data_IF_108300196250
#
_entry.id   IF_108300196250
#
_cell.length_a   1.000
_cell.length_b   1.000
_cell.length_c   1.000
_cell.angle_alpha   90.00
_cell.angle_beta   90.00
_cell.angle_gamma   90.00
#
_symmetry.space_group_name_H-M   'P 1'
#
loop_
_entity.id
_entity.type
_entity.pdbx_description
1 polymer ?
#
# COMPACT_ATOMS: atom_id res chain seq x y z
N UNK A 1 -19.42 -21.13 -7.30
CA UNK A 1 -18.99 -19.44 -7.02
C UNK A 1 -18.67 -18.98 -5.79
N UNK A 2 -18.61 -19.65 -4.85
CA UNK A 2 -17.81 -19.48 -3.37
C UNK A 2 -16.32 -19.78 -3.82
N UNK A 3 -15.65 -20.77 -4.62
CA UNK A 3 -14.16 -21.07 -4.75
C UNK A 3 -13.76 -19.42 -4.82
N UNK A 4 -14.46 -18.79 -5.86
CA UNK A 4 -14.00 -18.16 -6.98
C UNK A 4 -13.79 -16.78 -5.97
N UNK A 5 -14.83 -16.60 -4.84
CA UNK A 5 -15.25 -15.33 -4.36
C UNK A 5 -13.97 -15.49 -2.96
N UNK A 6 -14.00 -16.72 -2.88
CA UNK A 6 -12.59 -17.51 -1.53
C UNK A 6 -11.36 -16.97 -2.22
N UNK A 7 -10.89 -17.46 -3.74
CA UNK A 7 -9.49 -16.92 -4.49
C UNK A 7 -9.42 -15.31 -4.35
N UNK A 8 -10.42 -14.82 -4.62
CA UNK A 8 -10.04 -13.48 -5.07
C UNK A 8 -10.27 -13.06 -3.17
N UNK A 9 -10.91 -12.72 -2.42
CA UNK A 9 -10.36 -12.25 -1.21
C UNK A 9 -9.10 -12.39 -0.84
N UNK A 10 -8.44 -13.82 -0.71
CA UNK A 10 -7.32 -14.41 -0.53
C UNK A 10 -6.53 -13.15 -1.72
N UNK A 11 -6.79 -12.89 -2.61
CA UNK A 11 -5.19 -12.75 -3.19
C UNK A 11 -5.44 -10.82 -3.20
N UNK A 12 -6.77 -10.56 -2.79
CA UNK A 12 -6.86 -8.66 -2.29
C UNK A 12 -6.03 -9.16 -0.71
N UNK A 13 -6.04 -9.72 0.04
CA UNK A 13 -5.78 -9.79 1.48
C UNK A 13 -3.83 -9.71 1.15
N UNK A 14 -3.62 -10.97 0.59
CA UNK A 14 -2.21 -10.98 0.24
C UNK A 14 -1.66 -9.74 -0.63
N UNK A 15 -2.24 -9.42 -1.70
CA UNK A 15 -1.71 -8.26 -2.18
C UNK A 15 -1.95 -6.90 -1.39
N UNK A 16 -2.25 -6.06 -0.31
CA UNK A 16 -1.89 -5.89 0.56
C UNK A 16 -1.10 -5.73 1.23
N UNK A 17 -0.84 -6.98 1.64
CA UNK A 17 0.39 -7.41 2.98
C UNK A 17 1.90 -7.43 1.47
N UNK A 18 1.68 -7.48 0.29
CA UNK A 18 2.43 -7.75 -0.67
C UNK A 18 3.08 -5.90 -0.88
N UNK A 19 2.07 -5.44 -0.74
CA UNK A 19 2.10 -3.91 -1.33
C UNK A 19 3.23 -3.52 0.05
N UNK A 20 2.68 -3.37 1.34
CA UNK A 20 2.99 -2.84 2.76
C UNK A 20 4.74 -3.78 2.20
N UNK A 21 4.85 -5.00 1.96
CA UNK A 21 6.47 -5.61 1.24
C UNK A 21 7.47 -4.70 1.01
N UNK A 22 6.78 -4.71 -0.30
CA UNK A 22 7.41 -3.56 -1.42
C UNK A 22 7.79 -2.62 -1.13
N UNK A 23 6.89 -1.69 -0.48
CA UNK A 23 7.03 -0.84 -0.09
C UNK A 23 7.94 -0.20 0.78
N UNK A 24 8.13 -1.04 2.15
CA UNK A 24 9.18 -1.21 2.98
C UNK A 24 10.61 -1.34 2.64
N UNK A 25 10.67 -2.49 1.62
CA UNK A 25 11.94 -3.02 0.79
C UNK A 25 12.78 -1.77 0.16
N UNK A 26 11.29 -0.70 -0.59
CA UNK A 26 12.17 0.04 -1.54
C UNK A 26 12.87 0.67 -1.17
N UNK A 27 12.22 1.13 0.72
CA UNK A 27 13.78 2.51 1.30
C UNK A 27 14.38 1.55 1.81
N UNK A 28 14.86 0.23 1.95
CA UNK A 28 16.00 -0.60 2.60
C UNK A 28 16.85 -0.85 1.59
N UNK A 29 16.20 -0.66 0.25
CA UNK A 29 17.06 -0.77 -0.90
C UNK A 29 17.80 0.19 -1.01
N UNK A 30 17.68 1.51 -0.67
CA UNK A 30 18.31 2.87 -0.24
C UNK A 30 19.57 2.44 0.44
N UNK A 31 19.26 2.13 1.59
CA UNK A 31 20.65 1.63 2.74
C UNK A 31 21.67 0.48 1.94
N UNK A 32 20.90 -0.58 1.19
CA UNK A 32 21.51 -1.43 0.51
C UNK A 32 22.65 -1.10 -0.67
N UNK A 33 21.76 -0.14 -1.27
CA UNK A 33 22.63 0.82 -2.56
C UNK A 33 24.06 1.22 -1.98
N UNK A 34 23.85 2.46 -0.92
CA UNK A 34 24.48 2.98 0.07
C UNK A 34 25.97 2.45 0.36
N UNK A 35 25.32 1.43 1.06
CA UNK A 35 26.59 0.24 1.77
C UNK A 35 26.92 -0.33 0.56
N UNK A 36 26.06 -1.09 -0.43
CA UNK A 36 27.32 -1.46 -1.29
C UNK A 36 28.34 -1.15 -2.23
N UNK A 37 28.62 0.42 -1.65
CA UNK A 37 29.39 1.37 -2.85
C UNK A 37 30.76 0.95 -2.23
N UNK A 38 30.94 0.45 -0.54
CA UNK A 38 32.15 0.13 0.01
C UNK A 38 33.15 -1.18 -0.82
N UNK A 39 31.84 -1.90 -1.53
CA UNK A 39 32.17 -3.01 -2.23
C UNK A 39 32.56 -3.08 -3.63
N UNK A 40 32.32 -1.58 -4.12
CA UNK A 40 31.96 -1.63 -5.75
C UNK A 40 32.86 -0.42 -6.23
N UNK A 41 33.85 -0.44 -6.76
CA UNK A 41 34.73 0.73 -6.60
C UNK A 41 33.83 1.80 -7.72
N UNK A 42 33.33 1.42 -8.73
CA UNK A 42 32.79 2.17 -10.22
C UNK A 42 31.26 2.94 -9.32
N UNK A 43 30.97 1.93 -8.62
CA UNK A 43 29.65 3.10 -7.88
C UNK A 43 29.97 3.78 -6.67
N UNK A 44 30.79 3.89 -6.08
CA UNK A 44 31.72 4.46 -4.96
C UNK A 44 32.41 6.04 -5.93
N UNK A 45 32.93 5.77 -6.83
CA UNK A 45 33.03 6.52 -7.66
C UNK A 45 32.24 7.83 -8.14
N UNK A 46 31.46 7.00 -9.12
CA UNK A 46 30.18 7.87 -8.70
C UNK A 46 28.94 8.65 -7.76
N UNK A 47 28.90 7.40 -6.74
CA UNK A 47 28.59 8.77 -5.51
C UNK A 47 29.20 9.67 -4.89
N UNK A 48 30.71 9.46 -5.06
CA UNK A 48 31.68 11.04 -4.46
C UNK A 48 31.55 11.89 -5.77
N UNK A 49 31.08 11.97 -6.72
CA UNK A 49 30.61 12.86 -7.54
C UNK A 49 29.38 13.72 -6.98
N UNK A 50 28.49 12.84 -6.90
CA UNK A 50 27.00 13.18 -6.08
C UNK A 50 27.12 13.89 -4.72
N UNK A 51 28.13 13.26 -3.86
CA UNK A 51 27.95 13.32 -2.33
C UNK A 51 26.80 12.70 -2.02
N UNK A 52 27.32 12.42 -0.73
CA UNK A 52 27.00 10.95 0.03
C UNK A 52 25.62 11.00 0.43
N UNK A 53 25.18 12.62 0.78
CA UNK A 53 23.72 13.24 0.85
C UNK A 53 22.77 13.44 0.51
N UNK A 54 23.36 14.04 -0.80
CA UNK A 54 22.64 13.84 -2.37
C UNK A 54 22.20 12.58 -3.10
N UNK A 55 23.35 11.78 -2.67
CA UNK A 55 23.01 10.80 -3.14
C UNK A 55 21.72 9.93 -2.48
N UNK A 56 21.85 9.71 -1.24
CA UNK A 56 20.90 9.03 -0.43
C UNK A 56 19.15 10.15 -0.39
N UNK A 57 19.59 11.16 -0.75
CA UNK A 57 18.15 11.93 -1.09
C UNK A 57 17.87 11.38 -2.51
N UNK A 58 18.24 11.73 -3.42
CA UNK A 58 17.84 11.14 -5.01
C UNK A 58 17.43 9.67 -4.86
N UNK A 59 17.82 8.82 -4.18
CA UNK A 59 17.31 7.27 -3.92
C UNK A 59 16.55 7.48 -2.99
N UNK A 60 15.76 8.23 -1.56
CA UNK A 60 14.76 8.38 -1.49
C UNK A 60 13.61 8.55 -2.13
N UNK A 61 14.15 9.49 -3.01
CA UNK A 61 13.10 9.93 -3.91
C UNK A 61 12.51 9.28 -4.72
N UNK A 62 13.20 8.65 -5.35
CA UNK A 62 12.87 7.14 -6.16
C UNK A 62 12.11 6.29 -6.02
N UNK A 63 12.87 5.99 -4.53
CA UNK A 63 11.96 4.77 -3.89
C UNK A 63 10.72 5.17 -3.54
N UNK A 64 10.17 6.40 -3.16
CA UNK A 64 8.86 6.88 -2.62
C UNK A 64 8.24 7.40 -4.08
N UNK A 65 8.66 7.18 -5.04
CA UNK A 65 7.59 7.54 -6.33
C UNK A 65 7.75 6.10 -7.06
N UNK A 66 8.65 4.95 -6.93
CA UNK A 66 8.14 3.27 -7.04
C UNK A 66 7.21 3.54 -6.06
N UNK A 67 7.02 3.69 -4.58
CA UNK A 67 6.16 3.72 -3.82
C UNK A 67 4.63 3.96 -4.26
N UNK A 68 5.12 5.55 -4.42
CA UNK A 68 3.20 6.33 -5.11
C UNK A 68 2.71 5.34 -5.95
N UNK A 69 3.67 5.23 -7.23
CA UNK A 69 3.62 4.05 -8.55
C UNK A 69 2.58 3.04 -8.11
N UNK A 70 3.47 1.60 -7.33
CA UNK A 70 2.44 0.86 -6.13
C UNK A 70 1.19 0.83 -5.96
N UNK A 71 1.72 2.04 -4.94
CA UNK A 71 0.15 2.40 -4.18
C UNK A 71 -1.28 2.28 -4.79
N UNK A 72 -1.07 3.82 -5.83
CA UNK A 72 -1.88 3.93 -6.53
C UNK A 72 -2.32 2.79 -7.59
N UNK A 73 -1.74 2.05 -8.19
CA UNK A 73 -1.73 0.49 -9.23
C UNK A 73 -2.52 -0.30 -8.65
N UNK A 74 -1.88 -0.43 -7.02
CA UNK A 74 -2.64 -1.42 -6.08
C UNK A 74 -4.53 -0.64 -5.52
N UNK A 75 -4.49 0.77 -5.33
CA UNK A 75 -5.09 1.33 -5.19
C UNK A 75 -6.72 0.89 -6.39
N UNK A 76 -6.43 0.92 -7.88
CA UNK A 76 -7.08 0.74 -8.83
C UNK A 76 -7.44 -1.40 -9.28
N UNK A 77 -6.26 -1.90 -8.44
CA UNK A 77 -6.67 -2.94 -8.70
C UNK A 77 -7.15 -4.00 -7.63
N UNK A 78 -7.27 -3.16 -6.29
CA UNK A 78 -8.53 -3.50 -4.92
C UNK A 78 -10.19 -3.01 -5.35
N UNK A 79 -10.14 -2.06 -6.15
CA UNK A 79 -11.92 -1.73 -6.84
C UNK A 79 -11.81 -3.05 -7.88
N UNK A 80 -11.40 -3.22 -8.64
CA UNK A 80 -11.32 -4.46 -9.41
C UNK A 80 -11.85 -5.79 -8.62
N UNK A 81 -10.64 -5.94 -7.83
CA UNK A 81 -10.82 -6.91 -7.31
C UNK A 81 -12.84 -7.06 -6.31
N UNK A 82 -12.54 -6.10 -5.46
CA UNK A 82 -13.95 -5.67 -5.04
C UNK A 82 -15.44 -5.40 -6.01
N UNK A 83 -15.22 -5.44 -7.30
CA UNK A 83 -16.62 -5.69 -8.52
C UNK A 83 -16.30 -6.83 -8.36
N UNK A 84 -15.31 -7.83 -8.63
CA UNK A 84 -15.29 -9.08 -9.03
C UNK A 84 -16.00 -9.92 -7.70
N UNK A 85 -15.22 -9.76 -6.59
CA UNK A 85 -15.82 -10.52 -5.24
C UNK A 85 -17.43 -10.31 -5.12
N UNK A 86 -17.74 -8.82 -5.78
CA UNK A 86 -19.30 -8.35 -5.40
C UNK A 86 -20.01 -9.00 -6.22
N UNK A 87 -19.72 -9.32 -7.43
CA UNK A 87 -20.16 -9.85 -8.88
C UNK A 87 -20.33 -11.33 -8.57
N UNK A 88 -19.60 -11.91 -8.07
CA UNK A 88 -19.24 -13.36 -7.53
C UNK A 88 -20.24 -13.59 -6.09
N UNK A 89 -20.42 -12.65 -5.18
CA UNK A 89 -21.55 -12.99 -4.16
C UNK A 89 -23.01 -12.92 -4.68
N UNK A 90 -23.45 -11.75 -5.31
CA UNK A 90 -24.23 -11.99 -6.01
C UNK A 90 -25.21 -12.50 -7.13
N UNK A 91 -24.32 -12.72 -8.19
CA UNK A 91 -24.44 -14.02 -9.24
C UNK A 91 -24.34 -15.37 -8.71
N UNK A 92 -23.61 -15.95 -7.95
CA UNK A 92 -22.79 -16.97 -7.25
C UNK A 92 -24.59 -17.30 -6.32
N UNK A 93 -24.90 -16.28 -5.97
CA UNK A 93 -26.33 -16.63 -4.80
C UNK A 93 -26.10 -16.78 -3.75
N UNK A 94 -24.97 -16.13 -3.17
CA UNK A 94 -24.25 -16.19 -2.09
C UNK A 94 -25.22 -15.12 -1.09
N UNK A 95 -26.10 -15.45 -0.27
CA UNK A 95 -27.03 -14.41 0.36
C UNK A 95 -26.61 -14.14 2.25
N UNK A 96 -25.66 -15.10 2.50
CA UNK A 96 -24.55 -14.43 3.37
C UNK A 96 -24.45 -12.81 4.14
N UNK A 97 -24.84 -12.37 4.80
CA UNK A 97 -25.22 -11.19 5.13
C UNK A 97 -23.95 -10.55 6.00
N UNK A 98 -23.02 -11.38 6.25
CA UNK A 98 -21.54 -10.86 7.40
C UNK A 98 -20.54 -10.80 5.94
N UNK A 99 -20.89 -12.17 4.92
CA UNK A 99 -20.08 -11.95 4.21
C UNK A 99 -20.21 -10.83 3.02
N UNK A 100 -21.58 -10.65 2.45
CA UNK A 100 -21.56 -9.17 1.95
C UNK A 100 -21.29 -7.92 2.50
N UNK A 101 -21.94 -7.73 3.64
CA UNK A 101 -21.29 -6.40 4.13
C UNK A 101 -19.98 -6.25 4.96
N UNK A 102 -18.93 -7.64 5.00
CA UNK A 102 -17.53 -7.43 4.84
C UNK A 102 -16.91 -6.42 3.83
N UNK A 103 -17.79 -7.58 2.80
CA UNK A 103 -16.89 -6.84 1.17
C UNK A 103 -17.25 -5.42 0.93
N UNK A 104 -18.57 -5.29 1.48
CA UNK A 104 -18.92 -3.66 1.35
C UNK A 104 -17.73 -2.70 2.14
N UNK A 105 -17.92 -3.25 3.02
CA UNK A 105 -17.07 -2.29 4.40
C UNK A 105 -15.30 -2.37 3.58
N UNK A 106 -14.56 -3.15 3.22
CA UNK A 106 -13.83 -3.22 2.45
C UNK A 106 -13.47 -2.77 1.39
N UNK A 107 -14.77 -2.40 0.78
CA UNK A 107 -14.56 -1.57 -0.75
C UNK A 107 -14.88 0.18 0.02
N UNK A 108 -16.21 0.33 0.82
CA UNK A 108 -15.50 1.62 1.23
C UNK A 108 -14.50 2.24 2.27
N UNK A 109 -13.75 1.18 2.67
CA UNK A 109 -12.42 1.53 3.21
C UNK A 109 -11.54 1.80 1.92
N UNK A 110 -11.36 1.32 0.60
CA UNK A 110 -10.52 1.75 -0.46
C UNK A 110 -11.32 2.66 -0.95
N UNK A 111 -12.34 3.29 -1.35
CA UNK A 111 -12.79 4.07 -2.08
C UNK A 111 -12.21 5.63 -0.86
N UNK A 112 -12.31 5.48 0.46
CA UNK A 112 -12.02 6.63 0.84
C UNK A 112 -9.95 6.43 0.84
N UNK A 113 -9.28 5.40 1.05
CA UNK A 113 -8.05 5.48 0.31
C UNK A 113 -7.98 5.93 -0.94
N UNK A 114 -8.15 5.54 -1.50
CA UNK A 114 -8.69 5.91 -3.46
C UNK A 114 -8.43 7.07 -3.62
N UNK A 115 -9.64 7.88 -2.99
CA UNK A 115 -10.66 8.89 -3.51
C UNK A 115 -9.52 10.45 -2.46
N UNK A 116 -9.21 9.86 -1.24
CA UNK A 116 -9.25 11.04 -0.19
C UNK A 116 -7.51 10.61 0.02
N UNK A 117 -7.09 9.52 0.85
CA UNK A 117 -6.36 9.88 1.69
C UNK A 117 -4.79 9.62 0.79
N UNK A 118 -4.61 8.35 -0.07
CA UNK A 118 -3.63 8.31 -1.27
C UNK A 118 -3.16 9.60 -1.89
N UNK A 119 -4.12 10.63 -1.99
CA UNK A 119 -3.69 11.80 -3.51
C UNK A 119 -3.51 12.98 -2.07
N UNK A 120 -3.89 12.72 -0.89
CA UNK A 120 -3.36 14.07 0.08
C UNK A 120 -2.07 13.76 0.37
N UNK A 121 -1.91 12.24 0.71
CA UNK A 121 -0.51 11.74 1.64
C UNK A 121 0.61 11.98 0.17
N UNK A 122 0.45 11.84 -0.95
CA UNK A 122 1.35 11.85 -1.94
C UNK A 122 1.77 13.70 -2.41
N UNK A 123 0.52 14.53 -2.32
CA UNK A 123 0.32 15.67 -2.87
C UNK A 123 1.46 16.61 -1.24
N UNK A 124 1.17 16.01 -0.04
CA UNK A 124 2.46 16.60 0.60
C UNK A 124 3.70 15.89 0.71
N UNK A 125 3.46 14.64 0.50
CA UNK A 125 4.90 13.27 0.49
C UNK A 125 5.94 14.65 -0.67
N UNK A 126 5.02 14.96 -1.96
CA UNK A 126 6.32 14.93 -2.60
C UNK A 126 6.43 17.06 -2.16
N UNK A 127 5.88 17.68 -1.22
CA UNK A 127 6.64 18.74 -0.86
C UNK A 127 7.51 18.33 0.15
N UNK A 128 7.35 17.68 0.97
CA UNK A 128 8.45 17.04 2.09
C UNK A 128 10.02 16.18 1.78
N UNK A 129 9.76 15.20 -0.02
CA UNK A 129 10.91 15.10 -0.74
C UNK A 129 12.17 15.26 -0.22
N UNK A 130 12.71 16.91 -0.29
CA UNK A 130 13.35 17.45 -0.26
C UNK A 130 13.82 18.61 0.91
N UNK A 131 12.45 18.50 1.75
CA UNK A 131 12.40 19.42 3.17
C UNK A 131 13.39 19.38 3.74
N UNK A 132 14.07 20.43 4.41
CA UNK A 132 14.59 20.48 5.69
C UNK A 132 14.07 19.85 6.78
N UNK A 133 14.48 18.86 7.90
CA UNK A 133 13.94 18.05 8.56
C UNK A 133 14.20 18.42 9.80
N UNK A 134 15.29 19.58 10.01
CA UNK A 134 15.77 20.43 11.40
C UNK A 134 15.83 21.95 10.74
N UNK A 135 14.53 22.87 11.50
CA UNK A 135 13.41 22.18 12.40
C UNK A 135 12.47 21.54 10.97
N UNK A 136 11.27 20.44 11.65
CA UNK A 136 10.79 19.94 11.00
C UNK A 136 9.71 20.69 10.37
N UNK A 137 9.40 20.57 9.05
CA UNK A 137 8.36 21.53 8.43
C UNK A 137 6.81 21.18 8.43
N UNK A 138 6.08 22.09 8.83
CA UNK A 138 4.83 22.48 9.23
C UNK A 138 4.09 20.70 8.87
N UNK A 139 4.31 20.84 7.58
CA UNK A 139 3.79 19.85 6.95
C UNK A 139 3.80 17.91 7.84
N UNK A 140 4.80 17.86 7.81
CA UNK A 140 5.65 16.77 8.30
C UNK A 140 4.25 16.23 9.93
N UNK A 141 3.40 16.73 10.78
CA UNK A 141 2.62 16.39 11.11
C UNK A 141 1.33 15.94 10.71
N UNK A 142 0.94 16.58 9.35
CA UNK A 142 -0.24 16.07 9.07
C UNK A 142 0.01 14.83 7.94
N UNK A 143 1.66 14.89 7.37
CA UNK A 143 1.85 13.58 6.31
C UNK A 143 1.50 12.37 7.31
N UNK A 144 1.80 12.58 8.49
CA UNK A 144 2.11 11.73 9.50
C UNK A 144 0.54 10.72 10.23
N UNK A 145 -0.32 11.86 10.55
CA UNK A 145 -1.37 11.42 10.41
C UNK A 145 -2.10 10.73 9.54
N UNK A 146 -1.92 11.36 8.45
CA UNK A 146 -2.81 10.93 6.95
C UNK A 146 -2.14 9.43 6.78
N UNK A 147 -1.13 9.18 6.97
CA UNK A 147 -0.13 7.88 6.64
C UNK A 147 -0.75 6.88 7.83
N UNK A 148 -0.73 7.09 9.14
CA UNK A 148 -1.15 6.42 10.24
C UNK A 148 -2.49 6.20 9.89
N UNK A 149 -3.41 7.20 9.35
CA UNK A 149 -4.95 6.94 9.03
C UNK A 149 -4.90 5.92 8.20
N UNK A 150 -4.54 5.94 6.63
CA UNK A 150 -4.37 4.75 6.13
C UNK A 150 -3.85 3.46 6.49
N UNK A 151 -2.63 3.54 7.25
CA UNK A 151 -2.43 2.59 7.84
C UNK A 151 -3.56 1.35 8.82
N UNK A 152 -3.99 2.39 9.39
CA UNK A 152 -4.94 1.44 10.12
C UNK A 152 -6.15 1.27 9.78
N UNK A 153 -6.71 2.14 8.63
CA UNK A 153 -7.63 1.55 7.76
C UNK A 153 -7.24 0.05 7.11
N UNK A 154 -6.44 0.14 6.47
CA UNK A 154 -5.63 -0.73 5.66
C UNK A 154 -5.55 -2.08 6.50
N UNK A 155 -5.19 -2.18 8.18
CA UNK A 155 -5.70 -3.20 8.77
C UNK A 155 -6.43 -3.93 8.82
N UNK A 156 -7.31 -2.87 9.38
CA UNK A 156 -9.35 -2.81 9.44
C UNK A 156 -9.49 -3.85 8.72
N UNK A 157 -9.48 -2.70 7.20
CA UNK A 157 -9.86 -4.13 6.34
C UNK A 157 -9.52 -5.01 5.71
N UNK A 158 -7.84 -5.66 6.10
CA UNK A 158 -7.31 -6.52 5.97
C UNK A 158 -8.10 -7.57 7.41
N UNK A 159 -8.60 -7.32 8.71
CA UNK A 159 -8.93 -7.83 9.82
C UNK A 159 -10.90 -8.58 9.20
N UNK A 160 -11.36 -7.54 8.64
CA UNK A 160 -12.33 -7.95 8.23
C UNK A 160 -12.40 -8.59 6.74
N UNK A 161 -11.29 -8.65 5.74
CA UNK A 161 -11.77 -9.60 4.74
C UNK A 161 -11.04 -11.10 5.34
N UNK A 162 -10.47 -10.96 6.23
CA UNK A 162 -9.83 -12.32 6.81
C UNK A 162 -11.18 -13.18 7.49
N UNK A 163 -12.34 -12.45 8.44
CA UNK A 163 -13.54 -12.70 8.78
C UNK A 163 -14.75 -13.15 7.79
N UNK A 164 -14.87 -12.55 6.65
CA UNK A 164 -15.22 -12.96 5.39
C UNK A 164 -14.98 -14.23 4.81
N UNK A 165 -13.29 -14.01 4.59
CA UNK A 165 -13.08 -15.47 4.16
C UNK A 165 -13.38 -16.45 5.04
N UNK A 166 -13.10 -16.25 6.12
CA UNK A 166 -13.51 -17.82 7.58
C UNK A 166 -14.70 -18.21 7.34
N UNK A 167 -16.06 -17.19 7.14
CA UNK A 167 -16.74 -16.93 7.31
C UNK A 167 -17.75 -17.16 6.05
N UNK A 168 -17.15 -17.52 4.84
CA UNK A 168 -17.64 -18.13 3.57
C UNK A 168 -16.61 -19.63 3.56
N UNK A 169 -15.68 -20.09 4.14
CA UNK A 169 -15.56 -20.80 3.83
C UNK A 169 -16.07 -22.16 5.22
N UNK A 170 -17.22 -21.68 5.86
CA UNK A 170 -17.88 -22.39 6.84
C UNK A 170 -19.47 -22.26 6.19
N UNK A 171 -19.68 -21.92 5.09
CA UNK A 171 -21.11 -21.80 4.15
C UNK A 171 -21.08 -23.34 4.20
N UNK A 172 -22.34 -24.05 4.10
CA UNK A 172 -22.50 -25.08 3.13
C UNK A 172 -22.29 -24.83 1.58
N UNK A 173 -21.82 -25.80 1.12
CA UNK A 173 -21.94 -25.54 -0.81
C UNK A 173 -23.32 -26.15 -1.73
#
# INVERSE_FOLDING_TARGET
MKTLVAAVLGAWLLGSLAIAFVATQNFRTVDRVLRSASERPELAERLKRVGTTDARLLLRHLASEMNRFYFRAWGWGQLLLALVALAGLWGGGIRDRLVQGSVLVMLAIVLVAVLHLTPEVVAIGRRLDFAPRDPPPPDFARFWRLHTTYTLLDLVKLGVGAIALFRLARLPS
#
